data_IF_418319364660
#
_entry.id   IF_418319364660
#
_cell.length_a   1.000
_cell.length_b   1.000
_cell.length_c   1.000
_cell.angle_alpha   90.00
_cell.angle_beta   90.00
_cell.angle_gamma   90.00
#
_symmetry.space_group_name_H-M   'P 1'
#
loop_
_entity.id
_entity.type
_entity.pdbx_description
1 polymer ?
#
# COMPACT_ATOMS: atom_id res chain seq x y z
N UNK A 1 -66.57 -33.09 -41.97
CA UNK A 1 -66.08 -33.93 -41.44
C UNK A 1 -64.68 -33.27 -40.72
N UNK A 2 -64.54 -33.56 -39.40
CA UNK A 2 -64.96 -34.02 -38.50
C UNK A 2 -64.96 -33.74 -37.41
N UNK A 3 -65.39 -34.03 -36.16
CA UNK A 3 -65.56 -33.74 -34.79
C UNK A 3 -64.30 -33.45 -33.43
N UNK A 4 -64.49 -33.00 -32.76
CA UNK A 4 -63.98 -33.64 -31.17
C UNK A 4 -62.57 -32.85 -30.30
N UNK A 5 -62.63 -32.52 -28.90
CA UNK A 5 -62.85 -32.25 -27.65
C UNK A 5 -61.47 -32.34 -27.11
N UNK A 6 -61.68 -31.14 -26.35
CA UNK A 6 -61.53 -30.79 -24.96
C UNK A 6 -60.69 -31.74 -24.11
N UNK A 7 -59.27 -31.67 -23.75
CA UNK A 7 -59.06 -31.96 -22.12
C UNK A 7 -58.13 -30.98 -21.71
N UNK A 8 -58.59 -30.39 -20.57
CA UNK A 8 -57.87 -29.85 -19.28
C UNK A 8 -56.48 -31.19 -18.53
N UNK A 9 -56.09 -30.21 -17.82
CA UNK A 9 -55.00 -30.57 -16.97
C UNK A 9 -54.27 -31.03 -17.37
N UNK A 10 -53.01 -30.54 -16.48
CA UNK A 10 -52.88 -29.53 -14.92
C UNK A 10 -51.25 -29.19 -14.27
N UNK A 11 -51.32 -28.31 -13.58
CA UNK A 11 -50.08 -28.24 -12.57
C UNK A 11 -48.85 -28.73 -13.19
N UNK A 12 -47.74 -27.98 -12.84
CA UNK A 12 -46.56 -27.76 -11.72
C UNK A 12 -45.87 -26.43 -11.76
N UNK A 13 -46.23 -25.62 -10.89
CA UNK A 13 -45.44 -24.14 -11.04
C UNK A 13 -44.49 -24.63 -9.42
N UNK A 14 -42.95 -24.35 -9.79
CA UNK A 14 -42.24 -24.22 -8.85
C UNK A 14 -41.67 -22.88 -9.12
N UNK A 15 -42.36 -21.80 -8.38
CA UNK A 15 -42.14 -20.58 -8.04
C UNK A 15 -40.88 -21.24 -6.41
N UNK A 16 -39.38 -20.86 -7.17
CA UNK A 16 -39.09 -20.42 -5.10
C UNK A 16 -39.80 -19.45 -4.86
N UNK A 17 -40.21 -19.65 -3.64
CA UNK A 17 -41.09 -18.60 -2.76
C UNK A 17 -40.18 -17.38 -2.43
N UNK A 18 -40.49 -16.78 -3.68
CA UNK A 18 -40.27 -15.19 -3.64
C UNK A 18 -40.77 -14.34 -1.75
N UNK A 19 -39.98 -14.85 -1.01
CA UNK A 19 -40.29 -13.78 0.32
C UNK A 19 -40.69 -12.58 -0.11
N UNK A 20 -40.93 -11.40 -0.06
CA UNK A 20 -41.31 -10.12 -0.34
C UNK A 20 -40.26 -10.06 0.65
N UNK A 21 -39.51 -8.71 0.04
CA UNK A 21 -38.42 -8.56 0.91
C UNK A 21 -39.02 -7.39 1.44
N UNK A 22 -39.21 -7.39 3.17
CA UNK A 22 -40.27 -6.25 3.42
C UNK A 22 -39.20 -4.92 3.66
N UNK A 23 -40.30 -4.17 3.04
CA UNK A 23 -39.68 -2.28 2.84
C UNK A 23 -38.74 -2.10 4.53
N UNK A 24 -38.04 -1.14 4.66
CA UNK A 24 -37.74 -0.63 5.85
C UNK A 24 -38.26 0.03 6.43
N UNK A 25 -39.43 0.75 5.97
CA UNK A 25 -40.39 1.33 6.62
C UNK A 25 -41.46 0.24 7.35
N UNK A 26 -41.80 -0.79 6.71
CA UNK A 26 -42.54 -1.47 7.25
C UNK A 26 -41.71 -2.49 8.07
N UNK A 27 -40.73 -2.48 8.66
CA UNK A 27 -39.68 -2.82 9.43
C UNK A 27 -39.88 -2.44 10.37
N UNK A 28 -39.44 -0.64 10.37
CA UNK A 28 -39.28 0.09 11.56
C UNK A 28 -41.29 0.18 11.69
N UNK A 29 -42.25 0.21 10.76
CA UNK A 29 -43.41 -0.37 11.84
C UNK A 29 -43.97 -1.21 12.44
N UNK A 30 -43.23 -2.74 12.41
CA UNK A 30 -43.05 -3.53 13.08
C UNK A 30 -42.23 -3.43 14.46
N UNK A 31 -41.67 -2.64 13.98
CA UNK A 31 -40.54 -2.76 15.54
C UNK A 31 -41.04 -1.92 16.48
N UNK A 32 -41.76 -0.85 15.94
CA UNK A 32 -42.18 -0.26 17.07
C UNK A 32 -43.81 -0.28 17.35
N UNK A 33 -44.16 -1.54 16.87
CA UNK A 33 -45.48 -1.60 17.14
C UNK A 33 -45.54 -3.46 18.18
N UNK A 34 -44.43 -4.05 18.18
CA UNK A 34 -43.90 -4.99 18.75
C UNK A 34 -43.32 -4.33 20.34
N UNK A 35 -43.90 -5.48 21.32
CA UNK A 35 -43.60 -4.82 22.80
C UNK A 35 -42.77 -6.27 23.38
N UNK A 36 -42.83 -7.38 22.46
CA UNK A 36 -41.92 -8.66 23.33
C UNK A 36 -40.32 -7.95 22.25
N UNK A 37 -39.22 -8.27 23.46
CA UNK A 37 -38.03 -7.45 23.20
C UNK A 37 -37.53 -9.01 22.41
N UNK A 38 -37.38 -10.62 22.37
CA UNK A 38 -37.20 -11.40 21.56
C UNK A 38 -37.32 -11.36 19.76
N UNK A 39 -38.95 -10.53 19.73
CA UNK A 39 -39.48 -10.17 18.58
C UNK A 39 -38.54 -9.02 17.71
N UNK A 40 -38.95 -8.25 18.41
CA UNK A 40 -38.16 -7.14 17.93
C UNK A 40 -36.51 -7.25 17.80
N UNK A 41 -35.84 -8.02 18.94
CA UNK A 41 -34.45 -8.45 18.10
C UNK A 41 -34.66 -9.25 16.70
N UNK A 42 -35.29 -9.53 16.44
CA UNK A 42 -35.43 -10.65 15.21
C UNK A 42 -35.84 -9.91 14.20
N UNK A 43 -36.53 -8.28 14.37
CA UNK A 43 -37.36 -7.55 13.12
C UNK A 43 -36.05 -6.75 13.08
N UNK A 44 -35.16 -6.30 14.19
CA UNK A 44 -33.46 -5.37 13.88
C UNK A 44 -32.60 -6.42 13.10
N UNK A 45 -32.71 -7.73 13.45
CA UNK A 45 -31.73 -8.30 12.53
C UNK A 45 -32.24 -8.36 11.31
N UNK A 46 -33.48 -8.28 10.80
CA UNK A 46 -33.89 -8.31 9.13
C UNK A 46 -34.06 -7.01 8.54
N UNK A 47 -34.16 -5.69 9.66
CA UNK A 47 -33.88 -5.05 8.74
C UNK A 47 -32.52 -4.47 8.61
N UNK A 48 -31.61 -4.74 9.95
CA UNK A 48 -29.78 -4.78 9.35
C UNK A 48 -29.68 -5.57 7.81
N UNK A 49 -30.18 -6.64 7.92
CA UNK A 49 -29.97 -7.85 6.75
C UNK A 49 -30.34 -6.67 5.49
N UNK A 50 -31.98 -6.60 5.06
CA UNK A 50 -32.23 -5.56 3.94
C UNK A 50 -31.19 -3.98 3.94
N UNK A 51 -31.03 -3.16 5.13
CA UNK A 51 -29.89 -2.44 4.98
C UNK A 51 -28.53 -3.45 4.24
N UNK A 52 -28.25 -4.31 4.56
CA UNK A 52 -26.55 -4.63 3.61
C UNK A 52 -27.14 -4.64 2.18
N UNK A 53 -27.99 -5.28 2.08
CA UNK A 53 -29.15 -5.08 0.64
C UNK A 53 -28.64 -4.20 -0.04
N UNK A 54 -29.05 -3.02 0.65
CA UNK A 54 -29.35 -1.54 0.11
C UNK A 54 -27.37 -1.24 0.27
N UNK A 55 -26.66 -1.97 -0.03
CA UNK A 55 -25.22 -1.28 0.62
C UNK A 55 -25.34 0.40 1.95
N UNK A 56 -25.89 -0.09 2.62
CA UNK A 56 -26.13 1.12 2.90
C UNK A 56 -25.89 0.79 4.95
N UNK A 57 -24.36 0.34 5.14
CA UNK A 57 -23.85 -0.04 6.02
C UNK A 57 -24.09 0.26 7.18
N UNK A 58 -23.68 1.65 7.52
CA UNK A 58 -23.82 2.77 8.52
C UNK A 58 -25.01 2.07 9.50
N UNK A 59 -26.87 2.36 8.70
CA UNK A 59 -27.77 1.82 9.29
C UNK A 59 -27.90 0.70 8.95
N UNK A 60 -27.50 -0.31 8.66
CA UNK A 60 -27.16 -2.28 8.96
C UNK A 60 -26.65 -1.88 10.79
N UNK A 61 -25.90 -1.66 10.74
CA UNK A 61 -25.24 -1.53 11.46
C UNK A 61 -25.65 -1.37 12.85
N UNK A 62 -26.03 -0.04 12.93
CA UNK A 62 -27.65 0.53 13.90
C UNK A 62 -28.25 -0.81 14.28
N UNK A 63 -28.91 -1.42 13.36
CA UNK A 63 -30.19 -2.19 12.76
C UNK A 63 -29.42 -3.88 14.18
N UNK A 64 -28.19 -3.85 13.68
CA UNK A 64 -27.54 -5.64 14.02
C UNK A 64 -27.31 -4.69 15.65
N UNK A 65 -26.77 -3.60 16.44
CA UNK A 65 -26.55 -3.06 17.50
C UNK A 65 -27.61 -3.68 18.52
N UNK A 66 -28.78 -2.80 17.83
CA UNK A 66 -30.50 -2.92 18.34
C UNK A 66 -30.89 -4.30 18.43
N UNK A 67 -30.29 -5.08 17.55
CA UNK A 67 -30.68 -6.22 17.37
C UNK A 67 -30.21 -7.23 18.69
N UNK A 68 -28.51 -7.17 18.55
CA UNK A 68 -27.81 -7.24 19.89
C UNK A 68 -28.47 -7.01 21.32
N UNK A 69 -28.44 -5.72 21.73
CA UNK A 69 -28.68 -5.10 23.06
C UNK A 69 -30.75 -5.76 23.11
N UNK A 70 -31.31 -5.74 22.11
CA UNK A 70 -32.71 -6.70 22.51
C UNK A 70 -32.51 -7.55 22.91
N UNK A 71 -32.23 -8.71 22.64
CA UNK A 71 -32.24 -10.14 22.32
C UNK A 71 -31.15 -11.23 21.66
N UNK A 72 -29.92 -10.59 22.12
CA UNK A 72 -28.36 -11.39 21.75
C UNK A 72 -28.87 -12.97 22.03
N UNK A 73 -29.29 -13.30 23.18
CA UNK A 73 -29.76 -14.80 23.33
C UNK A 73 -30.66 -15.72 21.82
N UNK A 74 -30.99 -14.43 21.30
CA UNK A 74 -32.32 -14.96 20.66
C UNK A 74 -31.52 -15.40 19.08
N UNK A 75 -30.20 -15.40 18.98
CA UNK A 75 -29.23 -15.44 17.75
C UNK A 75 -28.34 -16.88 18.15
N UNK A 76 -27.89 -17.28 16.95
CA UNK A 76 -26.59 -18.10 17.09
C UNK A 76 -25.74 -17.78 16.85
N UNK A 77 -24.43 -18.57 17.55
CA UNK A 77 -23.18 -17.63 16.86
C UNK A 77 -22.86 -17.56 15.83
N UNK A 78 -23.07 -18.12 15.32
CA UNK A 78 -23.02 -17.75 13.75
C UNK A 78 -23.38 -16.32 12.93
N UNK A 79 -24.78 -16.00 13.43
CA UNK A 79 -25.55 -14.69 13.23
C UNK A 79 -25.02 -13.75 14.25
N UNK A 80 -24.36 -14.10 14.90
CA UNK A 80 -23.96 -13.00 15.93
C UNK A 80 -22.54 -13.03 15.86
N UNK A 81 -21.88 -13.72 15.14
CA UNK A 81 -20.43 -13.29 14.09
C UNK A 81 -20.56 -12.91 13.07
N UNK A 82 -21.73 -12.82 12.18
CA UNK A 82 -22.28 -12.27 10.74
C UNK A 82 -22.71 -10.93 11.45
N UNK A 83 -23.29 -10.60 12.44
CA UNK A 83 -23.63 -8.79 12.69
C UNK A 83 -22.64 -8.53 12.82
N UNK A 84 -21.40 -8.35 13.48
CA UNK A 84 -20.28 -8.54 14.08
C UNK A 84 -19.29 -8.00 13.00
N UNK A 85 -19.28 -8.96 11.85
CA UNK A 85 -18.80 -8.86 10.23
C UNK A 85 -18.99 -7.31 9.83
N UNK A 86 -20.69 -7.01 10.05
CA UNK A 86 -21.05 -6.06 9.23
C UNK A 86 -20.83 -4.52 10.39
N UNK A 87 -20.84 -4.95 11.74
CA UNK A 87 -20.36 -3.87 12.84
C UNK A 87 -19.10 -3.49 12.33
N UNK A 88 -17.97 -4.40 11.79
CA UNK A 88 -16.88 -3.92 11.62
C UNK A 88 -16.36 -3.23 9.91
N UNK A 89 -17.38 -3.60 9.13
CA UNK A 89 -17.30 -2.69 7.65
C UNK A 89 -17.71 -1.59 7.87
N UNK A 90 -18.64 -1.15 9.04
CA UNK A 90 -19.17 0.08 9.18
C UNK A 90 -17.94 0.73 10.50
N UNK A 91 -16.97 0.39 10.46
CA UNK A 91 -16.25 1.24 10.86
C UNK A 91 -16.43 0.66 12.93
N UNK A 92 -17.24 0.61 12.37
CA UNK A 92 -17.90 0.11 14.45
C UNK A 92 -16.92 -1.20 15.31
N UNK A 93 -15.40 -1.08 15.01
CA UNK A 93 -14.39 -2.18 14.99
C UNK A 93 -14.55 -2.08 17.13
N UNK A 94 -14.86 -1.48 17.68
CA UNK A 94 -14.85 -1.61 19.49
C UNK A 94 -16.63 -2.52 19.65
N UNK A 95 -17.68 -2.43 19.27
CA UNK A 95 -18.69 -3.48 19.62
C UNK A 95 -18.41 -4.41 18.79
N UNK A 96 -17.95 -4.45 17.56
CA UNK A 96 -17.76 -5.79 16.97
C UNK A 96 -16.75 -6.42 17.63
N UNK A 97 -15.63 -6.09 18.12
CA UNK A 97 -14.65 -6.64 19.20
C UNK A 97 -15.23 -6.97 20.68
N UNK A 98 -15.91 -6.34 21.12
CA UNK A 98 -16.88 -6.45 22.31
C UNK A 98 -17.51 -7.75 21.96
N UNK A 99 -18.56 -8.28 20.88
CA UNK A 99 -19.72 -9.20 20.21
C UNK A 99 -18.59 -10.47 20.19
N UNK A 100 -17.27 -10.05 19.37
CA UNK A 100 -16.64 -11.76 19.06
C UNK A 100 -15.87 -11.56 20.68
N UNK A 101 -15.39 -11.12 21.33
CA UNK A 101 -15.16 -11.41 22.88
C UNK A 101 -15.97 -12.45 23.47
N UNK A 102 -17.21 -12.01 23.46
CA UNK A 102 -18.69 -12.87 24.43
C UNK A 102 -18.75 -14.07 23.67
N UNK A 103 -18.74 -13.76 22.41
CA UNK A 103 -18.33 -15.57 21.61
C UNK A 103 -17.81 -16.26 21.82
N UNK A 104 -16.13 -16.06 21.96
CA UNK A 104 -15.49 -16.41 22.74
C UNK A 104 -15.37 -16.93 24.48
N UNK A 105 -15.83 -16.30 24.92
CA UNK A 105 -16.08 -16.60 25.99
C UNK A 105 -17.06 -17.54 26.22
N UNK A 106 -17.94 -17.83 25.23
CA UNK A 106 -19.04 -18.95 25.08
C UNK A 106 -18.42 -20.24 24.79
N UNK A 107 -17.50 -19.83 23.61
CA UNK A 107 -17.09 -20.99 22.83
C UNK A 107 -15.65 -20.83 22.55
N UNK A 108 -14.62 -21.01 23.19
CA UNK A 108 -12.99 -20.65 23.00
C UNK A 108 -12.68 -21.42 21.53
N UNK A 109 -13.41 -21.91 20.88
CA UNK A 109 -12.94 -22.73 19.91
C UNK A 109 -13.54 -22.57 18.30
N UNK A 110 -14.57 -21.20 18.89
CA UNK A 110 -15.44 -21.02 17.41
C UNK A 110 -14.31 -20.21 16.69
N UNK A 111 -14.05 -20.66 15.40
CA UNK A 111 -12.70 -20.61 14.85
C UNK A 111 -13.50 -19.19 13.96
N UNK A 112 -14.44 -19.12 12.96
CA UNK A 112 -15.10 -17.69 12.90
C UNK A 112 -14.91 -16.09 13.67
N UNK A 113 -15.30 -16.57 14.89
CA UNK A 113 -15.76 -15.79 15.74
C UNK A 113 -14.31 -15.23 16.10
N UNK A 114 -12.91 -16.26 16.28
CA UNK A 114 -11.43 -15.70 16.44
C UNK A 114 -10.45 -15.15 15.10
N UNK A 115 -11.07 -15.86 13.98
CA UNK A 115 -10.52 -15.03 12.87
C UNK A 115 -10.89 -13.46 12.38
N UNK A 116 -12.15 -13.43 12.81
CA UNK A 116 -12.58 -12.15 12.74
C UNK A 116 -11.84 -11.14 13.66
N UNK A 117 -12.24 -11.94 15.20
CA UNK A 117 -11.51 -11.08 16.04
C UNK A 117 -9.94 -10.01 15.51
N UNK A 118 -9.02 -11.11 15.16
CA UNK A 118 -7.93 -11.14 14.38
C UNK A 118 -8.73 -10.14 13.46
N UNK A 119 -8.93 -10.14 12.87
CA UNK A 119 -9.33 -9.03 11.57
C UNK A 119 -9.42 -7.61 12.24
N UNK A 120 -10.36 -7.43 13.12
CA UNK A 120 -10.83 -6.51 13.56
C UNK A 120 -9.64 -5.81 14.61
N UNK A 121 -8.68 -7.01 15.45
CA UNK A 121 -7.71 -6.03 15.90
C UNK A 121 -6.56 -5.48 14.89
N UNK A 122 -6.53 -6.44 13.82
CA UNK A 122 -5.73 -5.72 13.16
C UNK A 122 -6.29 -4.33 12.31
N UNK A 123 -7.16 -3.88 12.35
CA UNK A 123 -8.45 -2.59 11.50
C UNK A 123 -7.77 -1.23 13.06
N UNK A 124 -7.99 -1.94 14.37
CA UNK A 124 -7.65 -1.38 15.23
C UNK A 124 -6.50 -1.00 15.63
N UNK A 125 -5.21 -1.58 14.67
CA UNK A 125 -3.86 -0.79 15.34
C UNK A 125 -3.51 -2.09 16.15
N UNK A 126 -3.85 -2.48 16.51
CA UNK A 126 -3.71 -3.81 17.81
C UNK A 126 -2.75 -4.97 17.02
N UNK A 127 -2.15 -4.68 16.52
CA UNK A 127 -1.30 -5.45 15.67
C UNK A 127 -0.82 -7.13 15.67
N UNK A 128 -0.14 -6.54 17.35
CA UNK A 128 0.13 -7.79 17.88
C UNK A 128 -0.79 -9.02 18.41
N UNK A 129 -1.51 -7.88 19.14
CA UNK A 129 -2.77 -9.19 19.41
C UNK A 129 -3.78 -9.87 17.83
N UNK A 130 -3.73 -9.06 16.87
CA UNK A 130 -4.33 -9.61 15.84
C UNK A 130 -3.19 -11.20 15.47
N UNK A 131 -2.40 -11.14 15.34
CA UNK A 131 -1.14 -12.38 15.08
C UNK A 131 -1.39 -13.33 15.75
N UNK A 132 -1.10 -12.77 17.27
CA UNK A 132 -1.57 -13.63 18.39
C UNK A 132 -2.66 -14.55 17.91
N UNK A 133 -3.96 -14.02 17.86
CA UNK A 133 -5.38 -14.59 18.00
C UNK A 133 -5.11 -15.49 16.21
N UNK A 134 -4.82 -15.01 15.50
CA UNK A 134 -4.79 -15.32 14.11
C UNK A 134 -3.49 -17.44 13.98
N UNK A 135 -2.92 -16.84 14.76
CA UNK A 135 -1.67 -17.93 15.12
C UNK A 135 -2.76 -19.01 15.96
N UNK A 136 -3.47 -18.77 16.84
CA UNK A 136 -4.13 -19.94 17.84
C UNK A 136 -5.19 -20.34 16.61
N UNK A 137 -5.39 -19.83 15.37
CA UNK A 137 -6.77 -20.42 14.51
C UNK A 137 -6.33 -21.19 13.87
N UNK A 138 -4.88 -21.12 13.26
CA UNK A 138 -3.52 -21.35 12.21
C UNK A 138 -3.35 -22.85 13.42
N UNK A 139 -2.79 -22.87 14.39
CA UNK A 139 -2.43 -24.05 15.49
C UNK A 139 -3.10 -25.32 14.94
N UNK A 140 -4.46 -25.02 14.75
CA UNK A 140 -5.76 -26.10 14.58
C UNK A 140 -5.87 -26.49 13.15
N UNK A 141 -6.64 -25.30 12.20
CA UNK A 141 -6.20 -25.25 10.94
C UNK A 141 -4.87 -24.40 10.24
N UNK A 142 -3.63 -24.90 9.73
CA UNK A 142 -2.68 -24.29 9.09
C UNK A 142 -2.79 -23.66 7.70
N UNK A 143 -4.11 -24.32 7.44
CA UNK A 143 -4.18 -24.12 6.19
C UNK A 143 -5.16 -23.19 6.32
N UNK A 144 -5.99 -22.59 7.14
CA UNK A 144 -6.84 -21.72 7.01
C UNK A 144 -6.62 -20.14 6.43
N UNK A 145 -7.15 -20.01 5.00
CA UNK A 145 -7.19 -18.91 4.26
C UNK A 145 -7.23 -17.39 5.01
N UNK A 146 -8.09 -17.19 5.74
CA UNK A 146 -8.31 -15.86 5.92
C UNK A 146 -7.34 -15.78 7.92
N UNK A 147 -6.88 -16.55 8.16
CA UNK A 147 -6.11 -16.33 8.89
C UNK A 147 -5.06 -16.00 8.50
N UNK A 148 -4.44 -17.13 7.78
CA UNK A 148 -3.14 -16.68 6.94
C UNK A 148 -3.30 -15.38 6.55
N UNK A 149 -4.24 -14.95 5.90
CA UNK A 149 -4.65 -13.28 5.29
C UNK A 149 -3.84 -12.08 6.24
N UNK A 150 -5.12 -12.59 7.35
CA UNK A 150 -4.95 -11.57 8.29
C UNK A 150 -3.58 -11.46 9.06
N UNK A 151 -3.17 -12.42 9.11
CA UNK A 151 -1.53 -12.71 9.58
C UNK A 151 -0.97 -11.79 8.91
N UNK A 152 -0.55 -11.86 7.78
CA UNK A 152 0.04 -11.64 6.60
C UNK A 152 -0.30 -10.07 6.75
N UNK A 153 -1.35 -9.59 6.69
CA UNK A 153 -2.04 -7.92 6.64
C UNK A 153 -1.33 -7.09 8.27
N UNK A 154 -1.58 -7.85 9.33
CA UNK A 154 -0.96 -7.19 10.53
C UNK A 154 0.53 -7.19 10.38
N UNK A 155 1.15 -8.31 9.88
CA UNK A 155 2.64 -8.38 10.25
C UNK A 155 3.04 -7.09 9.35
N UNK A 156 2.44 -7.05 7.57
CA UNK A 156 3.00 -5.87 7.33
C UNK A 156 2.61 -4.41 7.35
N UNK A 157 1.31 -4.09 8.23
CA UNK A 157 0.83 -2.86 8.72
C UNK A 157 2.03 -2.78 10.01
N UNK A 158 2.78 -3.65 10.88
CA UNK A 158 3.13 -3.72 11.79
C UNK A 158 5.08 -3.38 11.00
N UNK A 159 5.17 -3.46 9.87
CA UNK A 159 6.66 -3.35 9.03
C UNK A 159 7.61 -4.31 9.00
N UNK A 160 6.42 -5.76 9.88
CA UNK A 160 7.39 -6.82 8.86
C UNK A 160 7.41 -7.29 7.71
N UNK A 161 7.68 -6.90 6.62
CA UNK A 161 7.01 -7.05 5.54
C UNK A 161 7.78 -8.52 5.26
N UNK A 162 8.93 -8.60 5.35
CA UNK A 162 10.16 -10.15 4.91
C UNK A 162 9.11 -11.03 5.95
N UNK A 163 8.66 -11.15 6.78
CA UNK A 163 7.73 -12.09 7.54
C UNK A 163 5.98 -12.14 6.37
N UNK A 164 5.79 -11.11 6.03
CA UNK A 164 4.09 -11.18 5.55
C UNK A 164 4.62 -11.75 4.19
N UNK A 165 5.75 -11.74 3.53
CA UNK A 165 5.67 -11.82 2.16
C UNK A 165 5.66 -13.74 1.71
N UNK A 166 6.26 -13.97 2.37
CA UNK A 166 5.96 -15.99 2.56
C UNK A 166 4.80 -16.31 2.83
N UNK A 167 3.84 -15.85 3.36
CA UNK A 167 2.12 -16.24 3.91
C UNK A 167 1.56 -15.68 2.18
N UNK A 168 2.23 -14.34 1.78
CA UNK A 168 1.40 -13.97 0.52
C UNK A 168 1.27 -14.56 -0.29
N UNK A 169 2.78 -15.65 -0.59
CA UNK A 169 3.13 -15.79 -1.67
C UNK A 169 2.07 -17.42 -1.68
N UNK A 170 2.40 -17.48 -0.28
CA UNK A 170 1.75 -19.38 -0.17
C UNK A 170 0.26 -18.95 -0.63
N UNK A 171 -0.63 -18.19 -0.12
CA UNK A 171 -2.09 -17.62 -0.20
C UNK A 171 -2.32 -18.11 -1.87
N UNK A 172 -0.91 -17.12 -2.45
CA UNK A 172 -1.46 -16.85 -3.92
C UNK A 172 -1.48 -17.92 -4.86
N UNK A 173 -0.11 -18.68 -4.12
CA UNK A 173 0.02 -20.18 -5.40
C UNK A 173 -1.46 -21.11 -5.04
N UNK A 174 -1.97 -21.07 -4.19
CA UNK A 174 -3.53 -21.76 -3.63
C UNK A 174 -4.28 -21.24 -4.56
N UNK A 175 -4.93 -20.16 -4.39
CA UNK A 175 -6.34 -19.58 -4.68
C UNK A 175 -5.79 -18.60 -5.65
N UNK A 176 -4.83 -17.83 -5.93
CA UNK A 176 -4.56 -16.35 -6.54
C UNK A 176 -5.14 -15.29 -6.48
N UNK A 177 -5.53 -14.94 -5.09
CA UNK A 177 -6.28 -14.23 -4.25
C UNK A 177 -5.88 -12.60 -4.48
N UNK A 178 -6.76 -11.80 -4.38
CA UNK A 178 -6.11 -10.55 -4.83
C UNK A 178 -5.72 -9.94 -3.67
N UNK A 179 -6.42 -10.03 -2.13
CA UNK A 179 -6.37 -9.36 -1.53
C UNK A 179 -4.90 -9.54 -0.53
N UNK A 180 -4.47 -10.91 -1.31
CA UNK A 180 -2.68 -11.49 -0.86
C UNK A 180 -2.12 -10.90 -1.83
N UNK A 181 -2.28 -10.76 -3.08
CA UNK A 181 -1.38 -10.32 -4.13
C UNK A 181 -1.17 -8.81 -4.08
N UNK A 182 -2.35 -7.86 -3.36
CA UNK A 182 -2.29 -6.48 -3.46
C UNK A 182 -1.42 -6.56 -2.08
N UNK A 183 -1.52 -7.47 -1.18
CA UNK A 183 -0.90 -7.62 0.61
C UNK A 183 1.10 -7.73 0.15
N UNK A 184 1.10 -8.59 -0.85
CA UNK A 184 2.53 -8.69 -1.68
C UNK A 184 3.38 -7.84 -2.39
N UNK A 185 2.49 -6.76 -3.18
CA UNK A 185 2.93 -6.20 -4.23
C UNK A 185 3.56 -4.93 -2.96
N UNK A 186 2.29 -4.52 -2.17
CA UNK A 186 2.98 -3.56 -1.11
C UNK A 186 4.13 -3.73 0.03
N UNK A 187 4.16 -5.47 0.15
CA UNK A 187 5.02 -5.58 0.98
C UNK A 187 6.75 -5.37 0.18
N UNK A 188 6.94 -6.26 -1.26
CA UNK A 188 7.80 -6.01 -1.98
C UNK A 188 8.30 -4.31 -2.37
N UNK A 189 6.94 -3.67 -2.59
CA UNK A 189 7.51 -2.13 -3.05
C UNK A 189 8.04 -1.54 -1.24
N UNK A 190 7.80 -2.23 -0.13
CA UNK A 190 8.70 -1.82 0.91
C UNK A 190 9.97 -1.81 1.54
N UNK A 191 10.04 -2.98 0.84
CA UNK A 191 11.44 -3.82 1.06
C UNK A 191 12.70 -3.49 -0.32
N UNK A 192 11.83 -2.47 -1.21
CA UNK A 192 12.66 -2.05 -2.60
C UNK A 192 12.37 -2.90 -3.55
N UNK A 193 12.14 -3.71 -3.74
CA UNK A 193 12.05 -4.52 -4.85
C UNK A 193 10.80 -4.30 -5.85
N UNK A 194 11.11 -2.96 -6.31
CA UNK A 194 10.11 -2.54 -7.35
C UNK A 194 9.89 -3.08 -8.42
N UNK A 195 10.64 -3.87 -8.96
CA UNK A 195 10.42 -4.67 -10.13
C UNK A 195 9.42 -5.83 -9.86
N UNK A 196 9.36 -6.45 -8.62
CA UNK A 196 8.08 -7.33 -8.06
C UNK A 196 7.26 -6.61 -7.64
N UNK A 197 7.26 -5.56 -7.26
CA UNK A 197 5.97 -4.71 -7.14
C UNK A 197 5.21 -4.30 -8.36
N UNK A 198 5.81 -3.80 -9.29
CA UNK A 198 5.19 -3.59 -10.57
C UNK A 198 4.81 -4.82 -11.15
N UNK A 199 5.26 -5.74 -11.14
CA UNK A 199 4.99 -7.79 -11.91
C UNK A 199 3.53 -7.74 -11.15
N UNK A 200 3.39 -7.70 -9.75
CA UNK A 200 2.50 -7.83 -8.96
C UNK A 200 1.32 -7.17 -9.57
N UNK A 201 1.58 -5.75 -9.23
CA UNK A 201 0.56 -5.26 -9.75
C UNK A 201 0.22 -5.12 -11.05
N UNK A 202 0.65 -5.65 -12.19
CA UNK A 202 -0.22 -5.97 -13.84
C UNK A 202 -0.47 -7.49 -13.67
N UNK A 203 -0.76 -8.14 -12.20
CA UNK A 203 -1.36 -9.12 -12.23
C UNK A 203 -2.40 -9.09 -12.05
N UNK A 204 -3.29 -8.14 -11.11
CA UNK A 204 -4.19 -7.70 -9.86
C UNK A 204 -5.19 -8.02 -11.68
N UNK A 205 -6.36 -8.35 -10.59
CA UNK A 205 -7.89 -8.64 -11.80
C UNK A 205 -8.84 -7.83 -10.75
N UNK A 206 -8.86 -6.60 -10.47
CA UNK A 206 -10.12 -6.40 -9.07
C UNK A 206 -11.38 -6.99 -9.87
N UNK A 207 -12.33 -7.32 -9.20
CA UNK A 207 -13.59 -7.96 -9.56
C UNK A 207 -14.77 -6.98 -9.29
N UNK A 208 -14.47 -6.16 -8.45
CA UNK A 208 -15.62 -5.20 -7.46
C UNK A 208 -14.53 -3.84 -7.24
N UNK A 209 -15.98 -2.59 -6.83
CA UNK A 209 -15.72 -1.99 -6.55
C UNK A 209 -14.25 -1.46 -5.65
N UNK A 210 -14.52 -2.03 -4.54
CA UNK A 210 -13.70 -1.89 -3.44
C UNK A 210 -12.23 -2.30 -3.92
N UNK A 211 -11.88 -3.46 -4.94
CA UNK A 211 -10.49 -3.88 -5.44
C UNK A 211 -10.15 -2.95 -6.76
N UNK A 212 -10.97 -2.33 -6.91
CA UNK A 212 -10.51 -1.48 -7.95
C UNK A 212 -9.95 -0.06 -7.60
N UNK A 213 -10.65 0.64 -6.01
CA UNK A 213 -10.04 1.32 -5.19
C UNK A 213 -8.97 1.07 -4.61
N UNK A 214 -8.26 -0.44 -3.91
CA UNK A 214 -7.60 -0.86 -3.73
C UNK A 214 -5.96 -0.35 -4.68
N UNK A 215 -6.87 -1.12 -6.14
CA UNK A 215 -5.70 -1.41 -7.08
C UNK A 215 -5.18 0.46 -7.64
N UNK A 216 -6.01 1.22 -7.45
CA UNK A 216 -5.96 2.81 -7.74
C UNK A 216 -5.40 3.47 -6.60
N UNK A 217 -4.99 2.72 -5.61
CA UNK A 217 -4.23 3.46 -4.26
C UNK A 217 -2.79 3.07 -4.49
N UNK A 218 -3.21 1.34 -4.85
CA UNK A 218 -1.25 0.82 -4.93
C UNK A 218 -0.76 1.23 -6.18
N UNK A 219 -1.41 1.13 -7.58
CA UNK A 219 -1.00 2.12 -8.51
C UNK A 219 -0.37 3.55 -8.20
N UNK A 220 -0.60 4.47 -7.53
CA UNK A 220 -0.49 5.63 -6.89
C UNK A 220 1.10 5.69 -6.38
N UNK A 221 0.73 4.79 -5.55
CA UNK A 221 1.95 4.46 -4.11
C UNK A 221 3.31 3.43 -5.07
N UNK A 222 3.10 2.76 -5.86
CA UNK A 222 4.18 2.32 -6.48
C UNK A 222 4.52 3.65 -7.60
N UNK A 223 3.67 4.40 -8.26
CA UNK A 223 4.42 5.62 -9.22
C UNK A 223 4.78 6.96 -8.79
N UNK A 224 4.21 6.71 -7.41
CA UNK A 224 5.04 8.15 -6.35
C UNK A 224 6.84 7.43 -6.29
N UNK A 225 6.97 6.35 -5.96
CA UNK A 225 8.30 5.75 -5.61
C UNK A 225 8.91 5.89 -7.55
N UNK A 226 8.59 5.08 -7.84
CA UNK A 226 9.00 4.64 -8.99
C UNK A 226 9.06 6.19 -10.14
N UNK A 227 8.43 7.04 -10.23
CA UNK A 227 8.35 7.76 -11.58
C UNK A 227 9.74 8.31 -11.41
N UNK A 228 10.07 8.78 -12.79
CA UNK A 228 11.05 9.46 -13.18
C UNK A 228 10.89 11.02 -12.81
N UNK A 229 12.25 11.44 -12.24
CA UNK A 229 12.03 13.15 -12.00
C UNK A 229 13.32 13.74 -13.00
N UNK A 230 12.46 14.76 -13.39
CA UNK A 230 13.40 15.56 -14.40
C UNK A 230 13.88 16.96 -13.62
N UNK A 231 14.87 17.65 -13.63
CA UNK A 231 15.18 18.79 -12.73
C UNK A 231 15.75 19.87 -14.07
N UNK A 232 15.34 20.81 -14.27
CA UNK A 232 16.01 21.38 -14.98
C UNK A 232 16.52 23.04 -13.89
N UNK A 233 17.97 23.08 -13.83
CA UNK A 233 17.96 24.17 -13.26
C UNK A 233 18.51 25.61 -13.68
N UNK A 234 18.74 26.70 -13.77
CA UNK A 234 19.51 27.99 -13.29
C UNK A 234 20.02 28.48 -12.84
N UNK A 235 21.41 28.92 -12.69
CA UNK A 235 22.13 29.48 -11.29
C UNK A 235 22.63 30.79 -12.32
N UNK A 236 22.81 31.83 -11.85
CA UNK A 236 23.26 33.10 -12.25
C UNK A 236 23.95 33.57 -10.67
N UNK A 237 25.44 33.88 -11.32
CA UNK A 237 26.18 34.69 -9.59
C UNK A 237 26.72 35.58 -10.28
N UNK A 238 27.33 36.52 -9.41
CA UNK A 238 28.12 38.22 -9.48
C UNK A 238 28.54 38.20 -8.10
N UNK A 239 29.77 39.03 -7.91
CA UNK A 239 30.35 39.10 -6.77
C UNK A 239 31.09 40.59 -6.89
N UNK A 240 32.31 40.51 -6.02
CA UNK A 240 32.79 42.39 -5.61
C UNK A 240 34.09 42.18 -6.38
N UNK A 241 34.66 41.26 -7.12
CA UNK A 241 36.02 41.05 -8.00
C UNK A 241 35.16 40.95 -9.16
N UNK A 242 33.89 40.91 -9.52
CA UNK A 242 33.44 40.45 -10.75
C UNK A 242 33.53 39.53 -11.40
N UNK A 243 32.97 38.48 -10.77
CA UNK A 243 33.45 37.11 -11.46
C UNK A 243 32.03 37.13 -11.82
N UNK A 244 31.55 36.38 -12.76
CA UNK A 244 30.30 36.63 -13.21
C UNK A 244 30.01 35.00 -13.87
N UNK A 245 28.81 34.03 -13.60
CA UNK A 245 28.42 32.93 -14.06
C UNK A 245 27.22 32.54 -13.98
N UNK A 246 27.48 31.98 -15.25
CA UNK A 246 25.93 31.54 -15.81
C UNK A 246 25.72 29.71 -16.16
N UNK A 247 25.25 29.04 -14.81
CA UNK A 247 25.37 27.75 -15.28
C UNK A 247 24.03 27.36 -15.19
N UNK A 248 23.62 26.26 -16.22
CA UNK A 248 22.71 25.43 -16.87
C UNK A 248 22.69 24.17 -16.93
N UNK A 249 21.87 23.56 -15.73
CA UNK A 249 21.74 21.92 -15.20
C UNK A 249 20.55 21.29 -15.94
N UNK A 250 20.42 20.37 -16.27
CA UNK A 250 19.68 19.04 -16.83
C UNK A 250 20.11 17.83 -16.00
N UNK A 251 19.05 17.41 -14.97
CA UNK A 251 19.38 15.58 -14.12
C UNK A 251 18.12 15.74 -14.56
N UNK A 252 18.29 13.82 -14.81
CA UNK A 252 17.12 13.14 -14.38
C UNK A 252 17.68 11.90 -13.72
N UNK A 253 16.40 11.76 -13.20
CA UNK A 253 16.40 10.59 -12.44
C UNK A 253 15.55 9.41 -12.87
N UNK A 254 15.80 7.87 -12.42
CA UNK A 254 14.35 7.00 -12.90
C UNK A 254 15.35 5.64 -12.52
N UNK A 255 14.18 4.43 -12.25
CA UNK A 255 14.23 3.31 -12.22
C UNK A 255 14.23 2.56 -13.09
N UNK A 256 15.33 1.83 -13.20
CA UNK A 256 15.12 0.40 -13.99
C UNK A 256 15.31 -0.54 -13.65
N UNK A 257 14.30 -1.48 -12.93
CA UNK A 257 14.07 -2.36 -12.29
C UNK A 257 14.08 -2.23 -10.77
N UNK A 258 15.29 -2.63 -10.27
CA UNK A 258 15.37 -2.33 -8.55
C UNK A 258 16.50 -1.65 -8.77
N UNK A 259 17.49 -0.96 -9.84
CA UNK A 259 18.23 -0.38 -9.96
C UNK A 259 17.82 1.93 -10.04
N UNK A 260 18.89 1.94 -9.48
CA UNK A 260 18.14 3.84 -9.75
C UNK A 260 19.68 4.39 -10.63
N UNK A 261 18.71 4.89 -11.70
CA UNK A 261 19.90 5.60 -12.21
C UNK A 261 19.77 7.06 -12.43
N UNK A 262 20.93 7.92 -12.46
CA UNK A 262 20.77 9.44 -12.42
C UNK A 262 21.68 9.93 -13.51
N UNK A 263 20.77 10.79 -14.33
CA UNK A 263 22.03 11.30 -15.85
C UNK A 263 21.64 12.98 -15.04
N UNK A 264 22.76 13.51 -15.35
CA UNK A 264 23.18 14.92 -15.20
C UNK A 264 24.37 15.26 -16.14
N UNK A 265 23.41 16.56 -16.48
CA UNK A 265 24.64 17.65 -17.39
C UNK A 265 24.72 18.77 -17.02
N UNK A 266 25.71 19.53 -16.77
CA UNK A 266 25.60 21.11 -16.84
C UNK A 266 26.68 21.53 -17.58
N UNK A 267 26.36 23.01 -18.02
CA UNK A 267 27.36 23.67 -18.83
C UNK A 267 27.40 25.16 -17.81
N UNK A 268 28.70 25.53 -17.73
CA UNK A 268 29.19 26.81 -17.09
C UNK A 268 29.31 27.82 -17.98
N UNK A 269 29.33 29.07 -18.05
CA UNK A 269 29.79 30.35 -18.35
C UNK A 269 30.46 30.58 -17.43
N UNK A 270 31.82 31.15 -17.31
CA UNK A 270 32.14 32.10 -15.91
C UNK A 270 33.11 33.17 -16.70
N UNK A 271 33.00 34.60 -16.66
CA UNK A 271 33.65 35.20 -16.85
C UNK A 271 34.18 36.53 -16.18
N UNK A 272 35.07 36.55 -15.97
CA UNK A 272 36.01 38.18 -15.04
C UNK A 272 36.88 38.68 -15.99
N UNK A 273 37.15 40.23 -15.26
CA UNK A 273 37.81 41.16 -16.09
C UNK A 273 38.93 41.00 -17.08
N UNK A 274 39.64 39.36 -16.52
CA UNK A 274 40.85 39.28 -17.41
C UNK A 274 40.61 37.64 -17.77
N UNK A 275 39.19 36.75 -17.68
CA UNK A 275 39.05 35.69 -18.17
C UNK A 275 37.97 35.43 -18.80
N UNK A 276 37.60 34.47 -19.71
CA UNK A 276 36.59 33.93 -20.15
C UNK A 276 36.57 32.37 -20.48
N UNK A 277 35.96 31.76 -19.39
CA UNK A 277 35.89 30.44 -19.56
C UNK A 277 34.95 29.43 -20.05
N UNK A 278 34.85 28.20 -19.76
CA UNK A 278 33.32 27.54 -20.08
C UNK A 278 33.95 26.20 -19.31
N UNK A 279 32.81 25.22 -18.76
CA UNK A 279 32.80 23.97 -18.44
C UNK A 279 31.65 23.06 -18.52
N UNK A 280 31.67 21.87 -19.47
CA UNK A 280 30.62 21.10 -19.03
C UNK A 280 31.57 19.88 -18.80
N UNK A 281 30.17 19.68 -17.82
CA UNK A 281 30.03 18.62 -17.32
C UNK A 281 28.83 16.89 -17.18
N UNK A 282 29.26 16.31 -17.35
CA UNK A 282 28.25 15.33 -17.35
C UNK A 282 28.33 13.71 -16.18
N UNK A 283 27.60 13.37 -15.95
CA UNK A 283 27.56 12.34 -14.79
C UNK A 283 26.43 11.32 -14.84
N UNK A 284 27.23 10.47 -14.91
CA UNK A 284 25.83 9.13 -14.38
C UNK A 284 26.54 8.44 -13.26
N UNK A 285 24.93 8.59 -12.71
CA UNK A 285 24.78 7.36 -11.45
C UNK A 285 24.24 6.13 -11.04
N UNK A 286 24.66 5.44 -11.17
CA UNK A 286 23.47 4.07 -10.81
C UNK A 286 23.69 3.58 -8.66
N UNK A 287 22.39 3.58 -8.32
CA UNK A 287 22.46 3.31 -6.83
C UNK A 287 21.68 1.80 -7.27
N UNK A 288 21.65 1.37 -5.90
CA UNK A 288 20.71 0.08 -6.30
C UNK A 288 20.89 -0.09 -4.60
N UNK A 289 19.64 -0.89 -3.98
CA UNK A 289 19.94 -1.91 -2.76
C UNK A 289 20.22 -3.37 -2.42
N UNK A 290 21.18 -3.87 -2.03
CA UNK A 290 21.74 -4.80 -2.10
C UNK A 290 21.00 -5.70 -1.42
N UNK A 291 21.02 -5.24 0.09
CA UNK A 291 20.00 -6.18 0.88
C UNK A 291 19.11 -5.03 1.39
N UNK A 292 18.43 -5.48 2.58
CA UNK A 292 17.05 -4.71 3.25
C UNK A 292 17.57 -3.36 4.04
N UNK A 293 19.18 -3.62 4.20
CA UNK A 293 20.15 -2.66 5.25
C UNK A 293 20.67 -1.77 4.33
N UNK A 294 21.59 -2.74 3.30
CA UNK A 294 22.32 -2.20 2.71
C UNK A 294 22.53 -1.30 1.33
N UNK A 295 22.57 -0.51 1.03
CA UNK A 295 22.47 0.58 -0.38
C UNK A 295 24.24 0.78 -0.62
N UNK A 296 24.40 0.74 -2.23
CA UNK A 296 25.62 1.39 -2.73
C UNK A 296 25.12 1.69 -3.88
N UNK A 297 25.90 2.83 -4.40
CA UNK A 297 25.99 3.25 -5.86
C UNK A 297 27.57 3.93 -6.27
N UNK A 298 27.68 4.01 -7.74
CA UNK A 298 28.79 4.66 -8.30
C UNK A 298 28.35 5.50 -9.01
N UNK A 299 29.28 6.16 -9.54
CA UNK A 299 28.71 7.46 -10.95
C UNK A 299 30.23 7.75 -11.64
N UNK A 300 29.86 7.98 -12.53
CA UNK A 300 30.99 8.00 -13.58
C UNK A 300 31.15 9.46 -14.57
N UNK A 301 32.03 10.43 -14.58
CA UNK A 301 31.62 11.49 -15.51
C UNK A 301 33.04 12.15 -15.73
N UNK A 302 32.36 12.72 -16.76
CA UNK A 302 34.08 13.77 -17.13
C UNK A 302 33.70 15.44 -16.80
N UNK A 303 34.21 16.23 -17.03
CA UNK A 303 34.14 17.62 -16.96
C UNK A 303 35.66 18.01 -18.18
N UNK A 304 34.29 18.76 -19.18
CA UNK A 304 35.32 19.48 -20.04
C UNK A 304 35.42 20.77 -19.78
N UNK A 305 36.72 21.54 -19.92
CA UNK A 305 36.98 22.43 -19.43
C UNK A 305 37.85 23.24 -20.97
N UNK A 306 37.07 24.53 -21.00
CA UNK A 306 37.66 25.27 -21.93
C UNK A 306 38.16 26.98 -21.36
N UNK A 307 39.63 26.91 -21.38
CA UNK A 307 40.47 27.72 -21.08
C UNK A 307 41.19 28.67 -21.77
N UNK A 308 40.73 28.91 -23.21
CA UNK A 308 41.51 28.96 -24.42
C UNK A 308 42.28 27.67 -24.90
N UNK A 309 42.50 26.18 -24.28
CA UNK A 309 42.63 25.12 -24.31
C UNK A 309 41.63 24.38 -23.82
N UNK A 310 41.17 23.37 -24.41
CA UNK A 310 40.37 22.07 -24.07
C UNK A 310 41.06 20.64 -23.30
N UNK A 311 40.22 21.32 -21.62
CA UNK A 311 41.05 20.15 -20.96
C UNK A 311 40.09 19.35 -20.95
N UNK A 312 40.34 18.05 -20.50
CA UNK A 312 39.07 17.26 -19.88
C UNK A 312 39.32 16.10 -18.46
N UNK A 313 38.80 16.27 -17.54
CA UNK A 313 39.02 15.48 -16.45
C UNK A 313 38.02 14.62 -16.11
N UNK A 314 38.65 12.84 -15.59
CA UNK A 314 37.59 12.27 -15.72
C UNK A 314 37.14 12.65 -13.89
N UNK A 315 35.89 12.76 -13.73
CA UNK A 315 34.94 12.53 -12.34
C UNK A 315 34.75 11.44 -12.14
N UNK A 316 33.57 11.13 -10.53
CA UNK A 316 33.34 9.73 -10.28
C UNK A 316 33.00 10.40 -8.88
N UNK A 317 31.91 9.09 -8.04
CA UNK A 317 31.05 9.03 -7.54
C UNK A 317 30.95 8.03 -7.12
N UNK A 318 31.36 7.24 -5.50
CA UNK A 318 31.34 6.20 -4.61
C UNK A 318 29.79 6.66 -3.28
N UNK A 319 29.31 5.37 -3.08
CA UNK A 319 28.73 5.54 -1.65
C UNK A 319 28.38 4.12 -1.59
N UNK A 320 28.35 4.18 0.02
CA UNK A 320 27.30 3.21 0.51
C UNK A 320 27.09 3.69 1.82
N UNK A 321 25.87 2.57 1.99
CA UNK A 321 24.62 3.71 2.80
C UNK A 321 23.85 2.09 3.35
N UNK A 322 23.85 2.53 5.35
CA UNK A 322 22.95 1.23 5.58
C UNK A 322 22.02 2.04 6.33
N UNK A 323 20.42 1.30 6.56
CA UNK A 323 19.28 1.69 6.76
C UNK A 323 19.54 1.66 8.86
N UNK A 324 19.32 2.25 9.51
CA UNK A 324 19.29 3.15 10.40
C UNK A 324 17.68 2.78 11.33
N UNK A 325 17.48 2.47 12.12
CA UNK A 325 16.17 2.92 12.77
C UNK A 325 16.03 4.04 13.04
N UNK A 326 14.65 4.69 12.21
CA UNK A 326 14.28 6.10 11.67
C UNK A 326 15.23 6.59 10.87
N UNK A 327 15.97 6.35 10.43
CA UNK A 327 17.58 6.98 9.26
C UNK A 327 17.99 6.13 8.00
N UNK A 328 19.57 6.63 8.03
CA UNK A 328 20.54 6.02 7.41
C UNK A 328 21.61 6.48 7.76
N UNK A 329 22.44 5.35 7.88
CA UNK A 329 24.00 6.44 7.67
C UNK A 329 24.84 5.63 6.33
N UNK A 330 25.88 6.52 6.11
CA UNK A 330 26.57 6.49 5.18
C UNK A 330 28.09 7.03 4.80
N UNK A 331 28.89 6.50 3.63
CA UNK A 331 29.78 7.28 3.33
C UNK A 331 29.88 7.56 1.93
N UNK A 332 30.38 8.39 1.45
CA UNK A 332 31.03 9.22 0.17
C UNK A 332 32.19 9.22 -0.06
N UNK A 333 32.68 9.05 -1.42
CA UNK A 333 34.07 9.25 -2.19
C UNK A 333 33.54 10.34 -3.33
N UNK A 334 34.22 11.58 -3.79
CA UNK A 334 33.19 12.11 -5.12
C UNK A 334 34.56 12.51 -5.40
N UNK A 335 35.19 12.80 -6.97
CA UNK A 335 35.84 13.46 -7.14
C UNK A 335 35.39 14.02 -8.07
N UNK A 336 35.45 15.44 -7.81
CA UNK A 336 35.43 16.28 -8.73
C UNK A 336 35.95 18.06 -9.51
N UNK A 337 35.38 18.53 -10.37
CA UNK A 337 36.32 19.67 -10.37
C UNK A 337 35.79 21.33 -10.10
N UNK A 338 36.20 21.95 -9.51
CA UNK A 338 36.19 23.32 -8.85
C UNK A 338 35.50 24.31 -10.58
N UNK A 339 34.34 24.59 -10.65
CA UNK A 339 33.80 25.07 -12.42
C UNK A 339 32.70 26.90 -11.55
N UNK A 340 33.62 27.14 -10.48
CA UNK A 340 33.05 27.99 -9.84
C UNK A 340 32.92 29.58 -10.44
N UNK A 341 34.17 29.31 -11.31
CA UNK A 341 34.79 30.74 -11.30
C UNK A 341 35.71 30.71 -12.51
N UNK A 342 35.73 31.62 -13.27
CA UNK A 342 36.73 31.85 -14.21
C UNK A 342 38.32 31.12 -14.11
N UNK A 343 38.79 31.87 -12.95
CA UNK A 343 39.45 31.23 -12.20
C UNK A 343 39.93 30.15 -12.12
N UNK A 344 39.12 29.13 -12.10
CA UNK A 344 38.91 27.74 -10.74
C UNK A 344 39.32 27.11 -12.02
N UNK A 345 38.21 27.37 -13.21
CA UNK A 345 38.39 26.73 -14.53
C UNK A 345 39.62 26.73 -15.19
N UNK A 346 40.28 27.82 -15.47
CA UNK A 346 41.69 27.96 -16.09
C UNK A 346 42.96 27.00 -15.34
N UNK A 347 42.66 27.32 -14.09
CA UNK A 347 43.32 26.74 -12.73
C UNK A 347 43.43 25.05 -12.82
N UNK A 348 42.23 24.47 -13.44
CA UNK A 348 41.94 23.03 -13.44
C UNK A 348 42.07 22.47 -12.11
N UNK A 349 41.40 23.23 -10.91
CA UNK A 349 41.35 23.16 -9.96
C UNK A 349 40.40 21.59 -10.00
N UNK A 350 41.16 20.62 -9.01
CA UNK A 350 40.24 19.59 -8.70
C UNK A 350 39.97 19.01 -7.47
N UNK A 351 39.10 18.46 -6.94
CA UNK A 351 38.76 18.03 -5.61
C UNK A 351 38.83 16.60 -5.24
N UNK A 352 38.87 15.93 -4.20
CA UNK A 352 38.26 14.86 -3.56
C UNK A 352 37.78 14.78 -2.73
N UNK A 353 36.53 14.47 -2.36
CA UNK A 353 35.60 14.62 -1.00
C UNK A 353 35.41 13.33 -0.97
N UNK A 354 35.76 13.38 0.71
CA UNK A 354 35.57 12.16 1.34
C UNK A 354 33.93 12.42 2.96
N UNK A 355 33.80 12.03 2.47
CA UNK A 355 32.17 12.50 3.52
C UNK A 355 31.11 10.85 4.29
N UNK A 356 30.80 11.34 5.28
CA UNK A 356 30.34 10.62 6.45
C UNK A 356 29.10 11.24 7.02
N UNK A 357 27.95 10.93 6.70
CA UNK A 357 26.72 11.25 7.02
C UNK A 357 25.68 10.81 7.82
N UNK A 358 24.42 10.92 8.26
CA UNK A 358 23.53 10.54 9.08
C UNK A 358 22.45 11.36 8.51
N UNK A 359 20.89 10.92 7.94
CA UNK A 359 20.15 11.49 7.47
C UNK A 359 18.81 10.76 8.06
#
# INVERSE_FOLDING_TARGET
MTLASILVVGFLTLFPTLTLAQSVDELQKAISSTADRAAQAKLYKRLGDTLVEQDNLEQAADAFSKALAAGRESFSANERVQMAVYLSWADRLQESKEELNRLLAQDPKNVPARTHLARVLSWSGELGTAITQADIVLQSAPNHKDALLVKADALQWQGRYVDAVPIYQDLIARDGDFDARAGLARSMLAVGNRAAALENLGLLKPANARQKRELAKLTAAINQETRPAIEARYNHYHDSDRNNLNRYSLAGDFWVENQKYGLSFRHTDADDPHRNNRAEEMLLKIYSRLTDLVGAGAGIGFTQADDRHTSNFPTGHVRVDTKLFGGSAGANLTRETLTDTAELIENRIRMTNVGLYLS
#
